data_IF_648149273658
#
_entry.id   IF_648149273658
#
_cell.length_a   1.000
_cell.length_b   1.000
_cell.length_c   1.000
_cell.angle_alpha   90.00
_cell.angle_beta   90.00
_cell.angle_gamma   90.00
#
_symmetry.space_group_name_H-M   'P 1'
#
loop_
_entity.id
_entity.type
_entity.pdbx_description
1 polymer ?
#
# COMPACT_ATOMS: atom_id res chain seq x y z
N UNK A 1 -14.59 -17.87 8.71
CA UNK A 1 -15.70 -17.60 8.24
C UNK A 1 -16.92 -18.30 8.31
N UNK A 2 -17.66 -17.32 8.46
CA UNK A 2 -19.25 -17.69 9.44
C UNK A 2 -20.32 -17.91 8.20
N UNK A 3 -19.73 -17.61 6.75
CA UNK A 3 -20.77 -18.42 5.65
C UNK A 3 -21.65 -17.27 5.39
N UNK A 4 -21.56 -15.86 6.20
CA UNK A 4 -22.49 -14.67 5.26
C UNK A 4 -22.57 -14.10 3.93
N UNK A 5 -20.86 -14.33 3.12
CA UNK A 5 -20.35 -13.85 1.94
C UNK A 5 -20.22 -15.23 1.12
N UNK A 6 -20.89 -15.03 -0.10
CA UNK A 6 -20.35 -16.39 -1.00
C UNK A 6 -19.66 -15.72 -2.05
N UNK A 7 -19.43 -14.45 -2.30
CA UNK A 7 -18.16 -13.83 -2.82
C UNK A 7 -17.95 -12.16 -2.31
N UNK A 8 -16.46 -12.07 -2.46
CA UNK A 8 -15.76 -10.92 -2.27
C UNK A 8 -14.73 -10.39 -3.44
N UNK A 9 -13.99 -9.06 -3.28
CA UNK A 9 -13.05 -8.83 -3.63
C UNK A 9 -12.11 -8.52 -3.00
N UNK A 10 -10.94 -9.04 -3.11
CA UNK A 10 -9.45 -9.37 -2.00
C UNK A 10 -8.91 -9.10 -3.00
N UNK A 11 -7.39 -8.56 -2.00
CA UNK A 11 -5.90 -8.54 -3.21
C UNK A 11 -5.56 -9.68 -3.13
N UNK A 12 -4.62 -10.32 -4.08
CA UNK A 12 -3.85 -11.45 -4.36
C UNK A 12 -3.25 -12.40 -2.97
N UNK A 13 -2.40 -10.98 -2.19
CA UNK A 13 -1.76 -11.12 -1.46
C UNK A 13 -2.53 -12.21 -0.26
N UNK A 14 -3.88 -11.48 0.11
CA UNK A 14 -4.40 -11.45 1.13
C UNK A 14 -5.40 -13.12 0.59
N UNK A 15 -5.82 -13.23 -0.50
CA UNK A 15 -6.15 -14.50 -1.19
C UNK A 15 -4.98 -15.98 -1.32
N UNK A 16 -3.56 -15.24 -0.89
CA UNK A 16 -2.68 -16.54 -0.65
C UNK A 16 -2.65 -16.90 0.54
N UNK A 17 -2.53 -15.99 1.51
CA UNK A 17 -2.68 -15.89 2.77
C UNK A 17 -3.22 -16.71 3.38
N UNK A 18 -4.86 -16.27 3.37
CA UNK A 18 -5.97 -17.14 3.38
C UNK A 18 -6.05 -18.42 3.32
N UNK A 19 -5.79 -18.55 1.72
CA UNK A 19 -5.78 -20.31 1.35
C UNK A 19 -4.92 -21.25 2.34
N UNK A 20 -3.61 -20.33 1.87
CA UNK A 20 -2.47 -21.45 2.83
C UNK A 20 -2.27 -21.60 4.23
N UNK A 21 -2.72 -20.50 4.87
CA UNK A 21 -3.14 -20.24 6.78
C UNK A 21 -1.69 -19.39 6.84
N UNK A 22 -0.63 -18.67 6.21
CA UNK A 22 0.19 -17.93 5.88
C UNK A 22 -0.04 -16.68 6.85
N UNK A 23 -1.15 -16.55 7.45
CA UNK A 23 -1.12 -15.12 7.66
C UNK A 23 -0.72 -14.41 8.92
N UNK A 24 -0.06 -13.24 9.53
CA UNK A 24 0.33 -13.23 10.74
C UNK A 24 -0.59 -13.35 12.07
N UNK A 25 -1.84 -13.20 11.81
CA UNK A 25 -2.70 -13.64 12.66
C UNK A 25 -3.09 -15.08 13.11
N UNK A 26 -2.36 -15.57 12.05
CA UNK A 26 -2.35 -17.34 12.72
C UNK A 26 -3.89 -17.69 11.96
N UNK A 27 -4.60 -17.47 10.73
CA UNK A 27 -5.98 -18.09 10.99
C UNK A 27 -5.86 -19.17 10.03
N UNK A 28 -6.35 -20.44 10.67
CA UNK A 28 -6.26 -22.10 9.72
C UNK A 28 -6.66 -21.86 8.02
N UNK A 29 -5.61 -22.82 7.59
CA UNK A 29 -6.16 -22.79 5.88
C UNK A 29 -7.32 -22.37 5.82
N UNK A 30 -7.84 -21.87 4.56
CA UNK A 30 -8.99 -21.68 4.25
C UNK A 30 -8.96 -22.74 2.90
N UNK A 31 -9.05 -23.73 2.48
CA UNK A 31 -8.30 -24.48 1.00
C UNK A 31 -9.68 -24.36 0.33
N UNK A 32 -10.57 -24.03 0.61
CA UNK A 32 -12.06 -23.85 0.10
C UNK A 32 -12.25 -22.41 -0.80
N UNK A 33 -11.73 -21.63 -0.41
CA UNK A 33 -11.21 -20.33 -1.61
C UNK A 33 -10.99 -20.41 -2.75
N UNK A 34 -11.53 -19.93 -3.07
CA UNK A 34 -11.58 -20.09 -5.11
C UNK A 34 -11.69 -18.55 -5.73
N UNK A 35 -10.57 -18.57 -6.67
CA UNK A 35 -10.25 -17.16 -7.62
C UNK A 35 -10.98 -17.02 -8.65
N UNK A 36 -12.24 -16.45 -8.77
CA UNK A 36 -13.24 -16.64 -10.05
C UNK A 36 -12.57 -15.47 -11.27
N UNK A 37 -12.03 -14.64 -10.80
CA UNK A 37 -11.19 -13.72 -11.77
C UNK A 37 -10.51 -12.01 -11.37
N UNK A 38 -9.34 -11.64 -12.08
CA UNK A 38 -8.92 -10.51 -11.63
C UNK A 38 -9.60 -9.63 -12.05
N UNK A 39 -9.95 -8.54 -11.56
CA UNK A 39 -10.80 -7.43 -12.25
C UNK A 39 -10.12 -6.24 -12.22
N UNK A 40 -8.58 -5.88 -12.02
CA UNK A 40 -7.60 -5.28 -12.32
C UNK A 40 -6.45 -5.13 -11.38
N UNK A 41 -5.49 -4.74 -11.99
CA UNK A 41 -4.09 -4.70 -11.40
C UNK A 41 -4.40 -2.75 -10.41
N UNK A 42 -4.01 -3.29 -9.39
CA UNK A 42 -3.67 -2.58 -8.06
C UNK A 42 -2.07 -1.93 -7.77
N UNK A 43 -1.15 -1.17 -8.31
CA UNK A 43 -0.36 -1.02 -7.97
C UNK A 43 -0.13 -0.14 -6.78
N UNK A 44 0.51 -0.30 -5.45
CA UNK A 44 0.95 0.29 -4.85
C UNK A 44 2.39 1.42 -5.15
N UNK A 45 1.42 2.75 -4.65
CA UNK A 45 2.24 3.48 -4.88
C UNK A 45 2.47 4.72 -4.05
N UNK A 46 3.47 5.50 -4.01
CA UNK A 46 3.79 6.29 -2.67
C UNK A 46 3.70 7.70 -3.35
N UNK A 47 3.08 8.65 -2.86
CA UNK A 47 2.56 9.96 -3.63
C UNK A 47 3.21 11.23 -2.56
N UNK A 48 3.95 11.70 -2.68
CA UNK A 48 4.85 12.66 -1.92
C UNK A 48 4.64 14.16 -2.61
N UNK A 49 4.19 14.84 -1.77
CA UNK A 49 3.89 16.23 -1.61
C UNK A 49 4.76 17.17 -2.14
N UNK A 50 4.77 18.15 -2.78
CA UNK A 50 5.55 19.23 -3.55
C UNK A 50 6.83 20.00 -2.67
N UNK A 51 7.61 19.70 -2.75
CA UNK A 51 8.74 20.74 -1.79
C UNK A 51 9.35 19.51 -0.42
N UNK A 52 8.41 18.16 -0.12
CA UNK A 52 9.02 17.31 0.70
C UNK A 52 10.63 17.09 0.83
N UNK A 53 10.85 17.29 -0.74
CA UNK A 53 12.33 16.73 -0.98
C UNK A 53 12.33 14.71 -0.74
N UNK A 54 11.29 14.22 -0.63
CA UNK A 54 11.13 13.26 -1.66
C UNK A 54 10.98 12.32 -2.39
N UNK A 55 12.15 11.48 -2.96
CA UNK A 55 12.11 10.91 -4.02
C UNK A 55 12.83 9.30 -4.35
N UNK A 56 12.52 8.89 -3.22
CA UNK A 56 12.78 7.45 -2.85
C UNK A 56 12.60 6.92 -2.09
N UNK A 57 12.35 5.44 -0.87
CA UNK A 57 12.25 4.84 0.34
C UNK A 57 13.15 5.99 0.81
N UNK A 58 14.28 5.96 1.00
CA UNK A 58 15.14 6.07 2.31
C UNK A 58 14.91 7.85 2.47
N UNK A 59 14.43 8.67 1.70
CA UNK A 59 14.25 9.88 1.68
C UNK A 59 12.40 9.86 2.59
N UNK A 60 11.35 9.01 3.20
CA UNK A 60 11.12 9.31 3.91
C UNK A 60 11.25 9.18 5.10
N UNK A 61 12.42 8.64 5.35
CA UNK A 61 13.24 9.03 7.11
C UNK A 61 12.79 10.46 7.43
N UNK A 62 12.09 10.38 9.00
CA UNK A 62 11.48 11.60 9.89
C UNK A 62 11.22 12.14 9.01
N UNK A 63 10.24 11.42 7.80
CA UNK A 63 8.83 12.69 7.57
C UNK A 63 7.25 12.34 8.17
N UNK A 64 6.55 12.85 7.99
CA UNK A 64 5.13 12.83 7.97
C UNK A 64 4.36 11.69 7.00
N UNK A 65 4.07 10.82 7.35
CA UNK A 65 3.96 9.45 6.81
C UNK A 65 2.09 8.83 6.86
N UNK A 66 1.26 9.19 5.60
CA UNK A 66 -0.01 8.28 6.18
C UNK A 66 0.26 7.11 5.68
N UNK A 67 0.57 6.03 6.72
CA UNK A 67 0.34 4.62 6.24
C UNK A 67 -1.13 3.65 6.50
N UNK A 68 -2.23 4.65 5.82
CA UNK A 68 -3.56 3.83 6.02
C UNK A 68 -3.94 3.66 7.17
N UNK A 69 -5.41 3.46 7.23
CA UNK A 69 -6.24 3.11 8.22
C UNK A 69 -5.85 1.57 8.47
N UNK A 70 -6.53 1.18 10.02
CA UNK A 70 -5.87 -0.33 10.37
C UNK A 70 -7.11 -1.05 9.82
N UNK A 71 -7.11 -1.94 9.03
CA UNK A 71 -7.59 -3.12 8.42
C UNK A 71 -7.77 -2.60 6.79
N UNK A 72 -7.34 -1.82 6.42
CA UNK A 72 -7.57 -1.43 5.14
C UNK A 72 -6.29 -2.09 4.32
N UNK A 73 -6.51 -2.65 3.03
CA UNK A 73 -5.66 -3.18 2.41
C UNK A 73 -4.09 -2.58 2.16
N UNK A 74 -4.06 -0.80 2.20
CA UNK A 74 -3.30 0.14 1.95
C UNK A 74 -2.47 -0.13 2.81
N UNK A 75 -2.95 -0.30 4.03
CA UNK A 75 -1.83 -0.65 5.63
C UNK A 75 -1.18 -1.87 5.42
N UNK A 76 -2.21 -2.81 5.43
CA UNK A 76 -1.15 -3.99 5.05
C UNK A 76 0.13 -4.20 3.85
N UNK A 77 0.04 -3.54 3.10
CA UNK A 77 0.83 -3.28 1.54
C UNK A 77 2.04 -2.51 2.86
N UNK A 78 1.74 -1.32 2.92
CA UNK A 78 2.40 -0.49 3.70
C UNK A 78 3.24 -1.50 4.66
N UNK A 79 2.91 -2.14 5.89
CA UNK A 79 3.70 -2.85 6.49
C UNK A 79 4.29 -3.69 5.89
N UNK A 80 4.14 -4.46 4.84
CA UNK A 80 4.83 -5.71 3.97
C UNK A 80 6.24 -4.54 3.44
N UNK A 81 6.01 -3.42 3.05
CA UNK A 81 6.96 -2.81 2.65
C UNK A 81 7.99 -2.32 3.61
N UNK A 82 7.55 -1.87 5.06
CA UNK A 82 8.29 -1.51 5.94
C UNK A 82 8.79 -2.69 6.48
N UNK A 83 8.68 -3.94 6.35
CA UNK A 83 8.98 -4.90 6.91
C UNK A 83 10.80 -5.52 5.76
N UNK A 84 9.93 -5.73 4.54
CA UNK A 84 10.66 -5.74 3.55
C UNK A 84 12.39 -4.86 3.61
N UNK A 85 12.04 -3.47 3.72
CA UNK A 85 12.83 -2.74 4.30
C UNK A 85 13.76 -2.56 5.60
N UNK A 86 13.31 -3.14 6.67
CA UNK A 86 13.85 -3.79 8.28
C UNK A 86 13.61 -2.40 8.49
N UNK A 87 12.66 -1.93 8.64
CA UNK A 87 11.86 -0.59 9.53
C UNK A 87 10.72 -0.73 9.87
N UNK A 88 10.70 -0.06 10.62
CA UNK A 88 8.97 0.18 11.85
C UNK A 88 8.53 1.69 11.57
N UNK A 89 7.78 1.82 12.68
CA UNK A 89 7.10 3.24 12.02
C UNK A 89 7.75 4.04 12.71
N UNK A 90 8.81 4.06 13.78
CA UNK A 90 9.61 5.08 13.80
C UNK A 90 10.76 5.36 13.12
N UNK A 91 11.10 4.90 11.85
CA UNK A 91 11.49 5.39 11.20
C UNK A 91 10.81 6.72 10.37
N UNK A 92 9.76 6.84 10.22
CA UNK A 92 9.18 8.59 10.01
C UNK A 92 9.25 8.78 11.08
N UNK A 93 9.30 10.56 11.13
CA UNK A 93 8.80 11.45 11.93
C UNK A 93 7.32 11.57 12.51
N UNK A 94 6.43 11.29 11.76
CA UNK A 94 5.35 11.08 12.05
C UNK A 94 4.29 9.76 11.21
N UNK A 95 3.47 9.28 11.63
CA UNK A 95 2.93 8.37 11.39
C UNK A 95 1.61 9.13 11.14
N UNK A 96 0.52 8.55 10.32
CA UNK A 96 -0.86 8.95 10.40
C UNK A 96 -1.70 7.57 9.73
N UNK A 97 -2.66 7.74 10.14
CA UNK A 97 -3.77 6.55 9.34
C UNK A 97 -5.04 6.95 8.80
N UNK A 98 -4.69 8.13 8.23
CA UNK A 98 -6.09 8.50 7.11
C UNK A 98 -6.60 7.47 6.31
N UNK A 99 -7.81 7.59 6.33
CA UNK A 99 -8.53 6.90 4.84
C UNK A 99 -7.99 7.37 3.45
N UNK A 100 -8.65 6.40 2.26
CA UNK A 100 -7.84 7.02 1.03
C UNK A 100 -8.89 8.40 1.19
N UNK A 101 -10.03 8.90 1.45
CA UNK A 101 -11.11 10.03 1.02
C UNK A 101 -10.02 11.16 1.61
N UNK A 102 -9.65 11.03 2.73
CA UNK A 102 -8.81 12.11 3.64
C UNK A 102 -7.23 12.54 3.30
N UNK A 103 -6.42 11.30 2.58
CA UNK A 103 -4.96 11.66 2.62
C UNK A 103 -4.92 12.71 1.61
N UNK A 104 -5.47 12.67 0.21
CA UNK A 104 -5.19 13.30 -0.67
C UNK A 104 -5.40 15.35 -0.39
N UNK A 105 -6.42 15.44 0.53
CA UNK A 105 -6.63 16.89 0.93
C UNK A 105 -5.60 17.11 2.26
N UNK A 106 -5.10 16.36 3.16
CA UNK A 106 -4.04 15.87 4.26
C UNK A 106 -2.48 16.16 3.16
N UNK A 107 -2.71 15.90 2.51
CA UNK A 107 -0.97 16.22 1.85
C UNK A 107 -0.95 17.27 0.39
N UNK A 108 -1.86 17.70 0.27
CA UNK A 108 -2.59 19.13 -0.15
C UNK A 108 -2.13 20.54 0.91
N UNK A 109 -2.47 20.34 1.88
CA UNK A 109 -3.14 21.35 3.11
C UNK A 109 -1.57 21.01 3.49
N UNK A 110 -0.57 19.92 3.70
CA UNK A 110 0.89 19.94 4.20
C UNK A 110 0.72 19.22 5.32
N UNK A 111 -0.50 18.87 5.89
CA UNK A 111 -0.68 17.84 6.84
C UNK A 111 0.69 16.75 7.05
N UNK A 112 0.30 15.89 5.62
CA UNK A 112 1.61 15.18 5.59
C UNK A 112 2.76 15.25 4.58
N UNK A 113 3.40 14.45 5.11
CA UNK A 113 4.77 14.67 3.46
C UNK A 113 4.47 13.79 2.70
N UNK A 114 4.10 12.82 2.97
CA UNK A 114 3.72 11.47 2.14
C UNK A 114 2.53 10.09 2.11
N UNK A 115 1.56 9.65 1.33
CA UNK A 115 1.02 8.86 1.81
C UNK A 115 1.08 7.26 0.66
N UNK A 116 1.28 6.34 1.98
CA UNK A 116 0.96 4.97 0.56
C UNK A 116 -0.59 4.75 0.07
N UNK A 117 -0.91 4.27 -1.39
CA UNK A 117 -1.73 3.93 -1.51
C UNK A 117 -2.08 2.39 -2.76
N UNK A 118 -2.98 1.93 -2.25
CA UNK A 118 -2.69 0.78 -3.18
C UNK A 118 -4.12 0.82 -3.92
N UNK A 119 -4.00 1.13 -5.60
CA UNK A 119 -5.13 1.41 -5.99
C UNK A 119 -5.32 1.19 -7.37
N UNK A 120 -6.27 1.05 -8.28
CA UNK A 120 -5.82 0.73 -10.10
C UNK A 120 -5.55 2.35 -10.54
N UNK A 121 -5.20 2.44 -11.51
CA UNK A 121 -4.53 3.57 -12.58
C UNK A 121 -5.52 3.86 -14.17
N UNK A 122 -6.07 4.73 -14.11
CA UNK A 122 -5.82 6.06 -12.81
C UNK A 122 -6.94 6.65 -12.14
N UNK A 123 -6.23 7.26 -10.79
CA UNK A 123 -7.47 7.25 -9.76
C UNK A 123 -7.37 8.61 -9.57
N UNK A 124 -8.56 8.76 -9.39
CA UNK A 124 -8.93 10.65 -9.14
C UNK A 124 -8.39 11.11 -7.96
N UNK A 125 -7.99 10.41 -6.62
CA UNK A 125 -6.95 10.77 -5.43
C UNK A 125 -6.06 11.17 -5.70
N UNK A 126 -5.58 10.30 -6.56
CA UNK A 126 -3.93 10.59 -6.94
C UNK A 126 -3.76 11.84 -7.75
N UNK A 127 -4.91 11.88 -8.59
CA UNK A 127 -5.00 12.98 -9.61
C UNK A 127 -5.55 14.26 -9.49
N UNK A 128 -5.84 14.19 -7.73
CA UNK A 128 -5.95 15.70 -6.90
C UNK A 128 -5.14 15.73 -6.71
N UNK A 129 -4.10 14.97 -6.14
CA UNK A 129 -2.75 15.19 -5.44
C UNK A 129 -1.88 15.54 -6.61
N UNK A 130 -1.48 14.90 -7.69
CA UNK A 130 -0.14 15.45 -8.67
C UNK A 130 -0.76 16.53 -9.36
N UNK A 131 -2.08 16.63 -9.80
CA UNK A 131 -2.86 17.77 -10.95
C UNK A 131 -2.75 18.78 -10.18
N UNK A 132 -3.78 18.68 -8.64
CA UNK A 132 -4.22 19.85 -7.83
C UNK A 132 -3.41 20.08 -6.87
N UNK A 133 -2.39 19.97 -6.82
CA UNK A 133 -1.69 20.36 -5.59
C UNK A 133 0.20 20.17 -6.32
N UNK A 134 0.48 19.19 -7.27
CA UNK A 134 1.98 19.13 -7.63
C UNK A 134 2.83 18.24 -6.91
N UNK A 135 1.69 16.54 -6.41
CA UNK A 135 2.44 15.67 -5.77
C UNK A 135 2.89 14.87 -6.96
N UNK A 136 4.06 14.02 -6.76
CA UNK A 136 4.80 13.14 -7.56
C UNK A 136 4.53 11.77 -6.79
N UNK A 137 4.53 11.04 -7.45
CA UNK A 137 4.91 9.25 -7.39
C UNK A 137 6.40 9.28 -7.34
N UNK A 138 6.81 8.82 -6.83
CA UNK A 138 8.22 8.03 -6.28
C UNK A 138 8.13 6.55 -6.82
N UNK A 139 9.85 6.33 -7.12
CA UNK A 139 10.33 5.21 -7.69
C UNK A 139 10.38 4.18 -6.39
N UNK A 140 9.56 3.41 -6.55
CA UNK A 140 9.88 2.15 -5.18
C UNK A 140 10.55 0.83 -6.18
N UNK A 141 11.75 0.69 -7.23
CA UNK A 141 12.46 0.15 -7.65
C UNK A 141 13.81 0.01 -6.60
N UNK A 142 13.89 -0.57 -5.01
CA UNK A 142 14.38 -0.76 -4.14
C UNK A 142 15.38 -2.36 -4.31
N UNK A 143 16.64 -2.60 -3.71
CA UNK A 143 16.83 -3.81 -3.60
C UNK A 143 15.79 -5.07 -2.98
N UNK A 144 15.10 -4.20 -1.51
CA UNK A 144 14.28 -5.32 -0.72
C UNK A 144 12.81 -5.09 -1.51
N UNK A 145 12.08 -4.35 -2.45
CA UNK A 145 10.90 -4.64 -3.23
C UNK A 145 11.67 -5.81 -4.36
N UNK A 146 12.84 -5.61 -4.82
CA UNK A 146 13.05 -6.91 -6.05
C UNK A 146 12.78 -7.87 -5.10
N UNK A 147 13.98 -8.40 -3.80
CA UNK A 147 13.69 -8.96 -3.32
C UNK A 147 12.24 -10.09 -2.44
N UNK A 148 11.47 -8.55 -2.40
CA UNK A 148 9.78 -9.09 -1.79
C UNK A 148 9.31 -9.51 -2.76
N UNK A 149 9.59 -9.28 -4.04
CA UNK A 149 8.43 -9.83 -5.42
C UNK A 149 9.04 -10.90 -5.76
N UNK A 150 10.62 -11.29 -6.06
CA UNK A 150 11.40 -12.47 -6.05
C UNK A 150 10.57 -13.89 -5.34
N UNK A 151 10.49 -13.37 -4.04
CA UNK A 151 10.16 -14.67 -3.24
C UNK A 151 8.68 -14.85 -2.75
N UNK A 152 7.80 -13.48 -3.33
CA UNK A 152 6.36 -13.57 -2.95
C UNK A 152 5.82 -14.02 -5.00
N UNK A 153 5.35 -15.16 -4.69
CA UNK A 153 4.42 -15.47 -6.39
C UNK A 153 3.32 -14.43 -6.62
N UNK A 154 2.42 -13.85 -5.46
CA UNK A 154 1.42 -12.77 -5.73
C UNK A 154 1.97 -11.50 -5.65
N UNK A 155 2.74 -10.86 -6.14
CA UNK A 155 3.43 -9.78 -6.32
C UNK A 155 4.06 -9.35 -7.74
N UNK A 156 3.83 -8.74 -8.06
CA UNK A 156 4.18 -8.05 -9.60
C UNK A 156 5.30 -6.70 -10.20
N UNK A 157 5.65 -6.59 -10.48
CA UNK A 157 6.12 -5.15 -10.81
C UNK A 157 5.41 -4.43 -12.04
N UNK A 158 4.84 -3.39 -11.81
CA UNK A 158 4.35 -2.60 -12.57
C UNK A 158 4.98 -1.37 -12.86
N UNK A 159 4.24 -0.90 -14.08
CA UNK A 159 4.59 0.71 -14.73
C UNK A 159 3.69 1.32 -14.94
N UNK A 160 3.72 2.74 -14.02
CA UNK A 160 2.52 3.54 -13.76
C UNK A 160 3.00 4.79 -14.93
#
# INVERSE_FOLDING_TARGET
>A
MQGELQFGVAQSDWQYHAYNGTRPDKVKPYDKLRAVFSAHPEPFQIIARKGSKIKDWKSLKGKKVNIGNPGSGQRGTFEVLMEAHGVDTGYFGATSELTSSEQSGALCDKKIDAFGYTVGVPNAGVAQSTDGCGASIINLDTGAVKKLVADNPFYAFATI
#
